data_IF_385805202726
#
_entry.id   IF_385805202726
#
_cell.length_a   1.000
_cell.length_b   1.000
_cell.length_c   1.000
_cell.angle_alpha   90.00
_cell.angle_beta   90.00
_cell.angle_gamma   90.00
#
_symmetry.space_group_name_H-M   'P 1'
#
loop_
_entity.id
_entity.type
_entity.pdbx_description
1 polymer ?
#
# COMPACT_ATOMS: atom_id res chain seq x y z
N UNK A 1 1.98 -10.33 13.83
CA UNK A 1 1.22 -11.28 13.33
C UNK A 1 2.05 -12.62 12.70
N UNK A 2 1.68 -14.02 13.56
CA UNK A 2 2.54 -15.28 13.09
C UNK A 2 2.35 -15.71 11.81
N UNK A 3 4.06 -16.63 11.00
CA UNK A 3 3.87 -16.99 9.89
C UNK A 3 3.34 -18.22 9.42
N UNK A 4 1.63 -17.89 9.71
CA UNK A 4 1.02 -19.32 9.39
C UNK A 4 -0.32 -19.08 8.77
N UNK A 5 -0.50 -18.11 8.30
CA UNK A 5 -1.66 -18.03 7.30
C UNK A 5 -1.60 -16.93 6.33
N UNK A 6 -0.16 -16.90 5.29
CA UNK A 6 -0.05 -15.87 4.66
C UNK A 6 -0.28 -16.69 3.13
N UNK A 7 -1.50 -15.85 2.32
CA UNK A 7 -1.63 -16.00 1.07
C UNK A 7 0.18 -16.27 0.43
N UNK A 8 0.39 -17.73 0.14
CA UNK A 8 1.99 -17.55 -0.62
C UNK A 8 1.99 -16.77 -2.01
N UNK A 9 0.96 -16.22 -2.42
CA UNK A 9 1.17 -14.77 -3.67
C UNK A 9 0.67 -13.88 -3.42
N UNK A 10 0.56 -13.21 -1.57
CA UNK A 10 0.63 -11.87 -1.71
C UNK A 10 1.40 -11.14 -1.71
N UNK A 11 2.93 -11.96 -1.63
CA UNK A 11 3.84 -11.15 -2.42
C UNK A 11 4.45 -10.46 -3.38
N UNK A 12 3.55 -12.12 -4.22
CA UNK A 12 3.94 -11.90 -5.70
C UNK A 12 3.28 -10.49 -6.18
N UNK A 13 2.09 -10.54 -5.95
CA UNK A 13 0.77 -9.64 -5.86
C UNK A 13 1.43 -7.80 -5.79
N UNK A 14 1.98 -8.23 -4.36
CA UNK A 14 2.55 -6.88 -4.64
C UNK A 14 3.91 -6.05 -4.67
N UNK A 15 4.78 -7.36 -5.08
CA UNK A 15 5.61 -7.12 -5.84
C UNK A 15 5.86 -6.56 -7.17
N UNK A 16 4.52 -7.12 -7.83
CA UNK A 16 3.99 -6.84 -9.16
C UNK A 16 3.86 -5.06 -9.34
N UNK A 17 3.02 -4.91 -7.91
CA UNK A 17 3.22 -3.47 -7.98
C UNK A 17 4.26 -2.53 -8.21
N UNK A 18 5.32 -3.12 -7.09
CA UNK A 18 6.45 -2.48 -7.40
C UNK A 18 7.33 -2.21 -8.18
N UNK A 19 6.70 -3.29 -9.13
CA UNK A 19 7.47 -3.72 -10.31
C UNK A 19 7.24 -2.75 -11.46
N UNK A 20 5.67 -2.36 -11.54
CA UNK A 20 5.36 -1.45 -12.37
C UNK A 20 5.53 -0.04 -11.88
N UNK A 21 5.78 0.01 -10.34
CA UNK A 21 5.94 1.62 -10.09
C UNK A 21 7.68 2.13 -10.61
N UNK A 22 8.27 0.83 -10.32
CA UNK A 22 9.65 1.05 -10.91
C UNK A 22 10.33 0.90 -12.07
N UNK A 23 9.12 0.75 -12.76
CA UNK A 23 9.16 1.17 -14.48
C UNK A 23 8.52 1.65 -14.94
N UNK A 24 7.89 3.19 -14.31
CA UNK A 24 7.67 4.12 -14.26
C UNK A 24 9.06 5.46 -14.10
N UNK A 25 9.63 4.98 -13.39
CA UNK A 25 10.72 5.85 -12.88
C UNK A 25 11.36 6.39 -13.91
N UNK A 26 12.03 7.29 -14.16
CA UNK A 26 12.76 7.93 -14.86
C UNK A 26 13.36 9.22 -14.93
N UNK A 27 14.72 9.68 -15.56
CA UNK A 27 14.96 11.61 -15.04
C UNK A 27 14.12 11.87 -15.11
N UNK A 28 12.94 12.57 -15.36
CA UNK A 28 12.10 13.43 -16.14
C UNK A 28 10.97 13.36 -14.99
N UNK A 29 10.72 12.36 -14.29
CA UNK A 29 9.77 11.58 -13.75
C UNK A 29 10.33 11.73 -12.08
N UNK A 30 10.96 11.04 -11.80
CA UNK A 30 11.70 10.41 -10.61
C UNK A 30 10.71 9.82 -9.49
N UNK A 31 11.61 9.10 -8.41
CA UNK A 31 11.24 7.89 -7.56
C UNK A 31 9.83 8.79 -6.57
N UNK A 32 10.17 10.21 -6.55
CA UNK A 32 8.93 10.54 -5.51
C UNK A 32 7.96 10.83 -6.48
N UNK A 33 7.84 11.19 -7.21
CA UNK A 33 6.74 11.48 -8.44
C UNK A 33 5.96 10.23 -8.34
N UNK A 34 6.77 9.04 -8.74
CA UNK A 34 6.05 7.93 -9.05
C UNK A 34 5.60 7.37 -7.74
N UNK A 35 6.07 7.71 -6.39
CA UNK A 35 5.37 7.36 -5.06
C UNK A 35 3.95 7.90 -4.78
N UNK A 36 4.26 8.70 -5.41
CA UNK A 36 2.85 9.87 -4.91
C UNK A 36 1.91 9.50 -6.12
N UNK A 37 2.13 9.06 -7.24
CA UNK A 37 0.77 8.59 -8.06
C UNK A 37 0.87 6.74 -8.05
N UNK A 38 1.73 6.16 -7.37
CA UNK A 38 1.40 4.83 -6.71
C UNK A 38 0.08 4.72 -5.71
N UNK A 39 1.14 6.18 -4.78
CA UNK A 39 -0.27 5.57 -3.53
C UNK A 39 -1.68 6.03 -3.41
N UNK A 40 -1.94 7.30 -4.73
CA UNK A 40 -2.93 7.74 -5.20
C UNK A 40 -3.56 6.55 -5.74
N UNK A 41 -3.26 5.84 -7.15
CA UNK A 41 -3.29 4.44 -7.18
C UNK A 41 -4.28 3.58 -6.39
N UNK A 42 -3.60 3.51 -5.17
CA UNK A 42 -3.65 2.19 -4.23
C UNK A 42 -4.78 3.01 -3.77
N UNK A 43 -5.06 4.14 -2.86
CA UNK A 43 -6.28 4.95 -2.13
C UNK A 43 -7.48 4.55 -3.04
N UNK A 44 -7.56 5.03 -4.70
CA UNK A 44 -9.01 5.05 -5.57
C UNK A 44 -9.10 2.68 -5.67
N UNK A 45 -8.04 2.32 -5.60
CA UNK A 45 -8.00 0.51 -5.72
C UNK A 45 -9.05 -0.06 -4.50
N UNK A 46 -8.60 0.55 -3.04
CA UNK A 46 -9.16 0.40 -2.25
C UNK A 46 -10.47 1.14 -1.97
N UNK A 47 -10.59 2.26 -2.45
CA UNK A 47 -12.12 2.72 -2.06
C UNK A 47 -12.85 2.14 -2.89
N UNK A 48 -12.53 1.97 -3.82
CA UNK A 48 -13.30 0.96 -5.15
C UNK A 48 -13.88 -0.02 -5.18
N UNK A 49 -12.98 -1.16 -3.81
CA UNK A 49 -12.94 -2.61 -3.27
C UNK A 49 -14.28 -2.10 -2.23
N UNK A 50 -14.13 -1.62 -1.11
CA UNK A 50 -14.76 -1.22 -0.40
C UNK A 50 -16.64 -0.94 -0.89
N UNK A 51 -16.60 0.15 -1.86
CA UNK A 51 -17.57 0.35 -2.70
C UNK A 51 -18.71 -0.75 -3.57
N UNK A 52 -17.71 -1.75 -3.90
CA UNK A 52 -18.02 -2.57 -4.54
C UNK A 52 -18.54 -4.21 -3.58
N UNK A 53 -18.30 -3.63 -2.36
CA UNK A 53 -18.42 -4.59 -1.32
C UNK A 53 -19.70 -4.59 -0.14
N UNK A 54 -20.15 -2.90 -0.84
CA UNK A 54 -21.17 -2.51 0.10
C UNK A 54 -22.36 -3.05 -0.49
N UNK A 55 -23.38 -2.98 0.72
CA UNK A 55 -24.84 -3.56 0.51
C UNK A 55 -25.56 -2.38 -0.56
N UNK A 56 -25.26 -1.17 -0.01
CA UNK A 56 -25.90 0.07 -1.03
C UNK A 56 -25.07 1.16 -0.97
N UNK A 57 -25.71 2.19 -1.22
CA UNK A 57 -25.03 3.51 -1.82
C UNK A 57 -25.43 3.90 0.31
N UNK A 58 -26.62 4.10 0.61
CA UNK A 58 -26.60 4.41 2.05
C UNK A 58 -25.24 3.86 3.11
N UNK A 59 -25.73 2.22 3.14
CA UNK A 59 -24.97 2.00 3.75
C UNK A 59 -23.08 2.44 3.79
N UNK A 60 -23.06 2.40 2.12
CA UNK A 60 -21.48 3.35 1.75
C UNK A 60 -21.32 4.19 2.28
N UNK A 61 -22.26 5.54 2.48
CA UNK A 61 -22.47 6.39 3.44
C UNK A 61 -22.13 6.61 4.75
N UNK A 62 -22.74 5.70 5.34
CA UNK A 62 -22.82 5.44 6.64
C UNK A 62 -21.25 4.98 7.34
N UNK A 63 -20.88 4.06 6.75
CA UNK A 63 -19.34 3.62 7.11
C UNK A 63 -17.75 4.41 5.87
N UNK A 64 -18.79 5.22 5.69
CA UNK A 64 -17.39 6.49 4.87
C UNK A 64 -16.14 6.78 5.85
N UNK A 65 -16.71 7.00 7.19
CA UNK A 65 -15.35 7.43 8.16
C UNK A 65 -14.78 5.85 8.55
N UNK A 66 -15.38 5.40 9.27
CA UNK A 66 -14.60 3.51 9.59
C UNK A 66 -13.89 3.28 7.91
N UNK A 67 -14.30 3.12 7.08
CA UNK A 67 -13.35 2.84 6.12
C UNK A 67 -12.23 3.49 5.78
N UNK A 68 -12.18 4.90 5.95
CA UNK A 68 -11.16 5.12 5.92
C UNK A 68 -9.96 5.02 6.90
N UNK A 69 -10.51 5.27 8.33
CA UNK A 69 -9.76 5.00 9.70
C UNK A 69 -9.23 3.23 9.26
N UNK A 70 -9.86 2.29 8.78
CA UNK A 70 -9.82 1.25 8.61
C UNK A 70 -8.10 1.19 7.54
N UNK A 71 -8.29 1.78 6.02
CA UNK A 71 -7.11 1.69 5.55
C UNK A 71 -6.34 2.35 6.21
N UNK A 72 -6.22 3.86 6.65
CA UNK A 72 -4.77 4.58 6.80
C UNK A 72 -4.28 3.94 7.92
N UNK A 73 -5.06 3.28 8.79
CA UNK A 73 -4.13 2.29 9.91
C UNK A 73 -3.45 1.07 9.45
N UNK A 74 -4.02 0.60 8.35
CA UNK A 74 -3.52 -0.55 7.48
C UNK A 74 -2.33 -0.31 6.89
N UNK A 75 -2.69 0.99 6.30
CA UNK A 75 -1.22 1.27 5.58
C UNK A 75 0.00 2.23 6.48
N UNK A 76 -0.23 2.71 7.72
CA UNK A 76 0.47 3.11 8.45
C UNK A 76 1.05 1.72 9.17
N UNK A 77 0.26 0.86 9.78
CA UNK A 77 0.99 -0.89 10.00
C UNK A 77 2.28 -1.20 9.34
N UNK A 78 1.53 -1.13 7.89
CA UNK A 78 2.65 -1.71 7.07
C UNK A 78 3.73 -0.60 6.59
N UNK A 79 3.43 0.50 6.76
CA UNK A 79 4.85 1.33 6.47
C UNK A 79 5.41 1.25 8.03
N UNK A 80 5.39 1.10 8.91
CA UNK A 80 6.20 0.70 10.19
C UNK A 80 6.78 -0.02 10.23
N UNK A 81 6.47 -1.13 9.97
CA UNK A 81 6.68 -2.56 9.53
C UNK A 81 8.33 -2.10 8.57
N UNK A 82 8.31 -1.63 7.74
CA UNK A 82 9.11 -1.25 6.53
C UNK A 82 10.19 -0.43 6.95
N UNK A 83 9.59 0.42 7.31
CA UNK A 83 10.65 1.64 7.68
C UNK A 83 11.61 1.10 8.88
N UNK A 84 10.60 0.47 9.77
CA UNK A 84 11.60 -0.08 11.06
C UNK A 84 12.59 -0.89 10.32
N UNK A 85 12.51 -1.63 9.50
CA UNK A 85 13.16 -2.48 8.86
C UNK A 85 14.88 -1.79 8.13
N UNK A 86 14.07 -1.00 7.56
CA UNK A 86 15.29 -0.07 6.78
C UNK A 86 16.06 0.91 8.26
N UNK A 87 15.31 1.00 9.06
CA UNK A 87 16.07 1.82 9.76
C UNK A 87 17.19 0.96 10.87
N UNK A 88 16.64 -0.38 11.55
CA UNK A 88 17.23 -1.35 11.67
C UNK A 88 18.80 -2.09 10.69
N UNK A 89 18.80 -2.11 9.49
CA UNK A 89 19.28 -2.54 8.35
C UNK A 89 20.01 -1.51 7.01
N UNK A 90 19.69 -0.13 7.85
CA UNK A 90 20.29 0.86 6.74
C UNK A 90 21.67 0.91 6.04
N UNK A 91 22.29 0.65 6.93
CA UNK A 91 24.18 0.79 6.16
C UNK A 91 23.84 -0.64 5.29
N UNK A 92 23.35 -1.93 5.75
CA UNK A 92 23.38 -3.40 4.94
C UNK A 92 22.68 -3.05 3.23
N UNK A 93 21.48 -1.90 3.81
CA UNK A 93 20.53 -2.21 2.46
C UNK A 93 21.51 -0.74 1.31
N UNK A 94 20.82 0.07 1.75
CA UNK A 94 21.66 1.34 1.29
C UNK A 94 23.14 1.23 0.71
N UNK A 95 24.43 0.49 1.15
CA UNK A 95 25.26 0.51 1.16
C UNK A 95 26.52 2.06 1.47
N UNK A 96 25.41 2.48 2.61
CA UNK A 96 25.99 3.59 3.37
C UNK A 96 26.88 4.22 4.59
#
# INVERSE_FOLDING_TARGET
>A
MTVENTDPDFYHRADAHISLANSQVSNEVGAGKVSASFMYGMARYCAFVYAANSDSKPALEADRDKAIEYFVEQFRLSFEENFDDYVANYEKYLNR
#
